data_IF_310495377114
#
_entry.id   IF_310495377114
#
_cell.length_a   1.000
_cell.length_b   1.000
_cell.length_c   1.000
_cell.angle_alpha   90.00
_cell.angle_beta   90.00
_cell.angle_gamma   90.00
#
_symmetry.space_group_name_H-M   'P 1'
#
loop_
_entity.id
_entity.type
_entity.pdbx_description
1 polymer ?
#
# COMPACT_ATOMS: atom_id res chain seq x y z
N UNK A 1 -7.59 13.22 9.37
CA UNK A 1 -7.38 12.72 7.89
C UNK A 1 -8.59 14.48 7.23
N UNK A 2 -9.88 14.23 7.46
CA UNK A 2 -10.76 15.24 6.47
C UNK A 2 -10.18 16.58 6.30
N UNK A 3 -9.59 17.43 7.60
CA UNK A 3 -9.09 18.62 7.64
C UNK A 3 -7.84 18.39 7.03
N UNK A 4 -6.24 17.68 6.84
CA UNK A 4 -5.89 17.54 5.92
C UNK A 4 -5.75 17.50 4.50
N UNK A 5 -6.97 16.61 4.03
CA UNK A 5 -6.91 16.71 2.64
C UNK A 5 -7.89 18.29 2.53
N UNK A 6 -8.34 18.88 3.04
CA UNK A 6 -8.92 19.64 2.88
C UNK A 6 -8.05 20.62 2.25
N UNK A 7 -7.11 20.82 3.81
CA UNK A 7 -6.08 21.78 4.18
C UNK A 7 -4.89 21.92 2.70
N UNK A 8 -4.80 20.34 2.43
CA UNK A 8 -3.82 20.11 1.14
C UNK A 8 -4.40 20.11 -0.17
N UNK A 9 -5.75 20.30 -0.62
CA UNK A 9 -6.68 20.50 -1.60
C UNK A 9 -6.38 21.61 -1.59
N UNK A 10 -6.13 22.44 -0.78
CA UNK A 10 -6.80 24.16 -1.18
C UNK A 10 -5.55 24.77 -0.77
N UNK A 11 -4.57 24.34 -0.56
CA UNK A 11 -2.78 25.34 -0.37
C UNK A 11 -1.72 24.39 -0.92
N UNK A 12 -2.06 23.20 -1.08
CA UNK A 12 -1.08 22.26 -1.55
C UNK A 12 -0.66 21.21 -3.24
N UNK A 13 -1.39 22.37 -4.05
CA UNK A 13 -1.63 21.86 -5.26
C UNK A 13 -0.98 23.08 -6.39
N UNK A 14 -0.67 22.61 -7.77
CA UNK A 14 0.33 23.28 -8.64
C UNK A 14 -0.79 24.01 -9.41
N UNK A 15 -0.63 25.39 -9.66
CA UNK A 15 -1.48 26.24 -10.30
C UNK A 15 -2.16 25.62 -12.03
N UNK A 16 -3.77 25.88 -12.28
CA UNK A 16 -4.13 25.14 -12.82
C UNK A 16 -3.49 25.62 -14.75
N UNK A 17 -2.85 26.29 -14.65
CA UNK A 17 -2.13 26.51 -15.93
C UNK A 17 -0.26 25.91 -15.96
N UNK A 18 -0.37 25.36 -14.91
CA UNK A 18 1.23 24.48 -15.13
C UNK A 18 1.34 23.79 -15.53
N UNK A 19 2.29 23.51 -16.30
CA UNK A 19 2.36 22.26 -17.20
C UNK A 19 1.83 20.93 -16.89
N UNK A 20 1.82 20.82 -15.41
CA UNK A 20 1.68 19.71 -14.79
C UNK A 20 0.43 20.22 -13.58
N UNK A 21 -1.17 20.40 -13.57
CA UNK A 21 -2.28 21.36 -12.97
C UNK A 21 -2.71 20.11 -12.40
N UNK A 22 -2.81 21.01 -11.12
CA UNK A 22 -3.74 20.25 -10.06
C UNK A 22 -2.78 19.36 -9.12
N UNK A 23 -1.68 19.13 -9.13
CA UNK A 23 -0.80 18.30 -8.81
C UNK A 23 -0.30 18.73 -7.03
N UNK A 24 -0.52 17.64 -6.41
CA UNK A 24 -0.02 17.97 -4.92
C UNK A 24 1.65 17.69 -5.01
N UNK A 25 2.27 19.06 -4.20
CA UNK A 25 3.61 18.97 -3.99
C UNK A 25 3.58 18.04 -3.02
N UNK A 26 4.62 17.51 -2.74
CA UNK A 26 4.69 16.84 -1.61
C UNK A 26 5.27 16.76 -0.70
N UNK A 27 6.38 17.83 -0.11
CA UNK A 27 6.84 18.56 0.59
C UNK A 27 6.69 20.39 1.31
N UNK A 28 7.33 20.60 2.15
CA UNK A 28 7.33 22.11 2.33
C UNK A 28 8.94 22.11 2.10
N UNK A 29 9.35 23.21 0.99
CA UNK A 29 10.61 23.43 1.44
C UNK A 29 11.13 24.32 2.07
N UNK A 30 10.01 24.68 2.99
CA UNK A 30 10.77 25.52 4.46
C UNK A 30 9.95 24.45 5.09
N UNK A 31 11.16 24.09 6.07
CA UNK A 31 10.59 23.16 6.98
C UNK A 31 9.82 23.31 8.26
N UNK A 32 8.57 22.81 8.60
CA UNK A 32 6.94 22.97 9.33
C UNK A 32 6.83 24.30 8.78
N UNK A 33 7.38 24.81 7.37
CA UNK A 33 6.05 25.94 7.53
C UNK A 33 4.57 25.78 6.66
N UNK A 34 4.11 24.74 7.12
CA UNK A 34 2.60 23.99 6.17
C UNK A 34 2.57 24.30 5.05
N UNK A 35 3.84 25.37 4.54
CA UNK A 35 2.85 25.33 2.92
C UNK A 35 3.80 24.61 2.00
N UNK A 36 2.74 23.38 1.51
CA UNK A 36 3.31 22.43 0.84
C UNK A 36 3.31 23.24 -0.90
N UNK A 37 4.96 23.45 -1.55
CA UNK A 37 5.02 24.22 -2.17
C UNK A 37 6.37 23.49 -3.55
N UNK A 38 6.78 21.92 -3.43
CA UNK A 38 7.73 21.69 -3.75
C UNK A 38 8.16 20.27 -3.38
N UNK A 39 9.28 19.97 -3.60
CA UNK A 39 10.31 19.01 -3.15
C UNK A 39 11.57 19.45 -1.94
N UNK A 40 12.06 18.22 -1.00
CA UNK A 40 12.85 18.89 -0.21
C UNK A 40 13.76 18.72 -0.56
N UNK A 41 14.52 18.16 -1.75
CA UNK A 41 16.46 18.24 -2.32
C UNK A 41 16.10 19.11 -3.66
N UNK A 42 15.40 19.08 -4.51
CA UNK A 42 15.12 19.45 -5.69
C UNK A 42 14.52 21.34 -5.54
N UNK A 43 13.81 21.25 -4.68
CA UNK A 43 13.27 22.60 -4.15
C UNK A 43 11.54 23.14 -4.60
N UNK A 44 11.25 24.56 -4.67
CA UNK A 44 10.19 24.52 -4.93
C UNK A 44 9.76 24.09 -6.50
N UNK A 45 8.33 24.13 -6.58
CA UNK A 45 7.79 23.64 -8.18
C UNK A 45 7.82 22.20 -8.46
N UNK A 46 9.27 21.40 -7.68
CA UNK A 46 9.02 20.20 -7.70
C UNK A 46 7.68 19.08 -7.41
N UNK A 47 7.45 18.11 -8.28
CA UNK A 47 6.45 16.92 -8.14
C UNK A 47 7.24 15.78 -8.12
N UNK A 48 6.62 15.00 -7.00
CA UNK A 48 6.73 13.71 -7.98
C UNK A 48 5.37 12.82 -7.68
N UNK A 49 4.99 12.53 -9.23
CA UNK A 49 3.98 11.85 -10.13
C UNK A 49 3.44 10.79 -8.88
N UNK A 50 4.36 9.68 -8.83
CA UNK A 50 4.52 8.23 -7.85
C UNK A 50 3.09 9.00 -6.48
N UNK A 51 4.02 10.11 -6.03
CA UNK A 51 2.82 10.51 -4.77
C UNK A 51 1.72 10.96 -4.98
N UNK A 52 1.75 11.94 -6.16
CA UNK A 52 0.52 12.51 -6.64
C UNK A 52 -0.21 11.19 -6.93
N UNK A 53 -0.23 10.16 -7.58
CA UNK A 53 -0.98 9.01 -7.78
C UNK A 53 -1.47 8.19 -6.10
N UNK A 54 -0.67 8.02 -5.44
CA UNK A 54 -1.22 7.54 -4.20
C UNK A 54 -1.80 8.45 -3.35
N UNK A 55 -1.35 9.55 -3.17
CA UNK A 55 -2.65 10.78 -2.57
C UNK A 55 -3.93 10.74 -3.17
N UNK A 56 -4.08 10.96 -4.56
CA UNK A 56 -5.42 10.28 -5.54
C UNK A 56 -5.82 9.90 -5.46
N UNK A 57 -5.44 8.66 -5.18
CA UNK A 57 -5.78 7.28 -4.72
C UNK A 57 -6.67 7.03 -3.37
N UNK A 58 -6.33 7.69 -2.80
CA UNK A 58 -6.62 8.23 -1.04
C UNK A 58 -7.69 9.30 -0.84
N UNK A 59 -7.47 9.44 -2.10
CA UNK A 59 -8.94 10.76 -2.01
C UNK A 59 -9.80 9.84 -2.29
N UNK A 60 -9.98 8.87 -3.91
CA UNK A 60 -11.51 8.07 -3.78
C UNK A 60 -11.47 7.36 -2.52
N UNK A 61 -10.51 6.75 -2.04
CA UNK A 61 -11.19 6.10 -0.57
C UNK A 61 -12.19 7.05 -0.09
N UNK A 62 -11.28 8.12 0.33
CA UNK A 62 -11.81 9.54 1.34
C UNK A 62 -13.62 9.82 0.69
N UNK A 63 -13.50 9.90 -0.49
CA UNK A 63 -14.91 10.23 -1.32
C UNK A 63 -15.76 8.74 -0.97
N UNK A 64 -15.36 7.29 -1.29
CA UNK A 64 -16.30 6.20 -0.99
C UNK A 64 -16.41 6.69 0.54
N UNK A 65 -16.01 6.59 1.74
CA UNK A 65 -16.13 7.06 2.78
C UNK A 65 -16.87 8.27 3.40
N UNK A 66 -17.09 9.07 2.52
CA UNK A 66 -17.23 10.77 3.04
C UNK A 66 -19.02 10.72 2.05
N UNK A 67 -19.00 10.51 1.00
CA UNK A 67 -19.69 11.14 -0.17
C UNK A 67 -19.71 12.26 -1.20
N UNK A 68 -18.44 12.80 -0.55
CA UNK A 68 -18.13 14.46 -0.69
C UNK A 68 -17.49 14.64 -1.71
N UNK A 69 -18.06 14.51 -3.13
CA UNK A 69 -17.88 14.63 -4.61
C UNK A 69 -16.33 15.65 -4.65
N UNK A 70 -15.90 16.61 -4.03
CA UNK A 70 -14.68 17.45 -3.95
C UNK A 70 -13.66 16.03 -4.05
N UNK A 71 -13.69 15.32 -3.31
CA UNK A 71 -12.26 14.17 -3.19
C UNK A 71 -12.06 13.62 -4.58
N UNK A 72 -13.73 13.12 -5.29
CA UNK A 72 -13.23 12.53 -6.08
C UNK A 72 -13.24 13.75 -7.13
N UNK A 73 -13.74 14.46 -7.42
CA UNK A 73 -13.27 15.10 -8.69
C UNK A 73 -11.67 15.65 -8.65
N UNK A 74 -11.31 15.95 -7.18
CA UNK A 74 -9.93 16.13 -7.21
C UNK A 74 -9.06 15.19 -7.41
N UNK A 75 -9.31 13.80 -6.92
CA UNK A 75 -8.71 12.23 -7.90
C UNK A 75 -9.01 12.30 -8.95
N UNK A 76 -9.49 12.59 -9.82
CA UNK A 76 -9.97 12.90 -11.79
C UNK A 76 -9.14 13.66 -12.10
N UNK A 77 -8.67 14.29 -11.22
CA UNK A 77 -8.11 15.77 -12.01
C UNK A 77 -6.46 15.51 -11.86
N UNK A 78 -6.19 15.06 -10.92
CA UNK A 78 -4.87 14.32 -10.79
C UNK A 78 -4.62 12.60 -11.40
N UNK A 79 -5.79 12.12 -11.80
CA UNK A 79 -5.70 11.04 -12.96
C UNK A 79 -5.55 11.79 -14.39
N UNK A 80 -6.32 12.68 -14.63
CA UNK A 80 -6.61 13.21 -15.88
C UNK A 80 -4.70 13.86 -16.06
N UNK A 81 -4.15 14.50 -15.28
CA UNK A 81 -2.80 15.35 -15.36
C UNK A 81 -1.86 13.96 -16.16
N UNK A 82 -1.72 13.01 -14.64
CA UNK A 82 -1.15 12.00 -15.00
C UNK A 82 -0.83 10.89 -16.18
N UNK A 83 -2.26 10.71 -16.45
CA UNK A 83 -2.40 9.84 -17.66
C UNK A 83 -2.14 10.56 -19.23
N UNK A 84 -2.48 12.28 -19.38
CA UNK A 84 -1.86 12.91 -20.08
C UNK A 84 -0.62 13.05 -20.47
N UNK A 85 0.37 12.88 -19.23
CA UNK A 85 1.97 12.49 -19.11
C UNK A 85 2.49 11.30 -19.40
N UNK A 86 1.55 10.13 -19.30
CA UNK A 86 2.04 8.86 -19.46
C UNK A 86 2.93 8.94 -20.82
N UNK A 87 3.71 8.12 -20.50
CA UNK A 87 4.89 8.15 -21.99
C UNK A 87 4.82 5.98 -21.64
N UNK A 88 5.77 6.12 -22.76
CA UNK A 88 5.72 4.43 -22.80
C UNK A 88 7.16 3.91 -21.87
N UNK A 89 7.99 5.01 -21.40
CA UNK A 89 8.97 4.41 -20.55
C UNK A 89 9.88 3.69 -21.69
N UNK A 90 11.53 3.47 -21.03
CA UNK A 90 11.85 2.33 -21.08
C UNK A 90 13.01 1.75 -20.25
N UNK A 91 14.33 1.27 -20.27
CA UNK A 91 15.53 0.22 -19.38
C UNK A 91 15.61 1.57 -18.78
N UNK A 92 15.84 2.70 -18.97
CA UNK A 92 16.38 3.95 -18.18
C UNK A 92 15.12 5.57 -17.52
N UNK A 93 14.14 5.01 -18.17
CA UNK A 93 12.74 6.05 -17.87
C UNK A 93 11.80 5.11 -17.94
N UNK A 94 10.88 5.87 -16.80
CA UNK A 94 9.74 5.13 -15.82
C UNK A 94 8.74 6.08 -17.14
N UNK A 95 7.64 5.20 -17.26
CA UNK A 95 6.64 6.21 -18.05
C UNK A 95 6.11 7.56 -17.62
N UNK A 96 6.57 7.75 -16.37
CA UNK A 96 6.38 8.89 -15.86
C UNK A 96 7.48 8.89 -14.96
N UNK A 97 8.23 10.61 -14.82
CA UNK A 97 9.32 10.72 -14.05
C UNK A 97 9.33 10.88 -12.59
N UNK A 98 10.38 10.19 -11.67
CA UNK A 98 10.50 10.62 -10.38
C UNK A 98 9.90 11.80 -9.59
N UNK A 99 10.86 12.89 -10.50
CA UNK A 99 10.83 14.38 -10.34
C UNK A 99 10.20 14.98 -11.38
N UNK A 100 9.66 16.28 -11.13
CA UNK A 100 9.07 16.97 -12.44
C UNK A 100 8.96 18.35 -11.96
N UNK A 101 9.33 19.03 -12.96
CA UNK A 101 9.06 20.54 -12.49
C UNK A 101 7.38 20.78 -12.63
N UNK A 102 7.09 21.18 -12.14
CA UNK A 102 5.52 21.46 -12.29
C UNK A 102 5.01 22.82 -13.17
N UNK A 103 5.94 23.76 -13.32
CA UNK A 103 5.49 24.89 -14.46
C UNK A 103 6.28 24.45 -15.42
N UNK A 104 7.34 24.09 -15.84
CA UNK A 104 8.17 23.62 -16.82
C UNK A 104 7.81 22.29 -18.10
N UNK A 105 7.68 21.54 -16.80
CA UNK A 105 7.69 20.09 -17.30
C UNK A 105 8.63 19.41 -17.65
N UNK A 106 9.90 19.94 -17.20
CA UNK A 106 11.06 19.46 -17.25
C UNK A 106 11.39 18.28 -16.37
N UNK A 107 12.13 17.38 -16.62
CA UNK A 107 12.57 15.92 -15.29
C UNK A 107 13.76 16.99 -14.61
N UNK A 108 13.50 16.58 -12.93
CA UNK A 108 13.87 16.66 -11.58
C UNK A 108 15.17 16.34 -11.72
N UNK A 109 15.92 16.16 -10.90
CA UNK A 109 17.50 15.51 -10.90
C UNK A 109 17.61 14.46 -9.74
N UNK A 110 18.50 13.85 -8.90
CA UNK A 110 18.96 13.07 -8.19
C UNK A 110 19.83 13.60 -7.76
N UNK A 111 20.45 14.59 -6.58
CA UNK A 111 20.84 15.51 -5.99
C UNK A 111 21.55 14.50 -4.68
N UNK A 112 22.55 14.86 -4.79
CA UNK A 112 23.81 14.01 -4.01
C UNK A 112 23.01 14.72 -2.43
N UNK A 113 23.20 14.14 -1.51
CA UNK A 113 23.44 13.94 0.00
C UNK A 113 24.27 15.42 0.38
N UNK A 114 25.03 15.63 0.01
CA UNK A 114 26.22 16.52 0.33
C UNK A 114 25.61 18.18 0.31
N UNK A 115 25.86 18.50 1.42
CA UNK A 115 25.36 20.11 1.39
C UNK A 115 25.38 21.11 0.31
N UNK A 116 26.39 20.13 -1.07
CA UNK A 116 26.76 21.38 -2.50
C UNK A 116 25.66 21.08 -3.03
N UNK A 117 24.28 20.22 -3.40
CA UNK A 117 23.21 20.33 -3.86
C UNK A 117 23.72 19.83 -5.43
N UNK A 118 25.16 18.43 -5.46
CA UNK A 118 25.28 18.02 -6.50
C UNK A 118 24.42 17.44 -7.81
N UNK A 119 24.08 17.96 -8.61
CA UNK A 119 23.30 16.83 -9.47
C UNK A 119 24.38 15.45 -9.74
N UNK A 120 23.59 13.97 -9.55
CA UNK A 120 24.16 12.97 -9.99
C UNK A 120 23.68 12.01 -10.65
N UNK A 121 22.68 12.84 -10.98
CA UNK A 121 21.57 12.10 -12.53
C UNK A 121 20.41 12.90 -12.88
N UNK A 122 19.61 12.23 -13.60
CA UNK A 122 18.22 12.76 -13.84
C UNK A 122 17.43 11.86 -12.96
N UNK A 123 16.33 12.43 -12.69
CA UNK A 123 15.15 11.80 -11.25
C UNK A 123 14.11 11.11 -12.63
N UNK A 124 14.45 10.52 -13.79
CA UNK A 124 13.10 10.01 -14.88
C UNK A 124 13.08 8.55 -14.64
N UNK A 125 13.29 8.11 -13.41
CA UNK A 125 13.05 6.66 -13.13
C UNK A 125 12.60 6.48 -11.75
N UNK A 126 11.25 5.92 -11.70
CA UNK A 126 11.04 4.87 -10.52
C UNK A 126 9.95 3.47 -10.63
N UNK A 127 9.86 3.15 -9.86
CA UNK A 127 8.88 1.66 -10.02
C UNK A 127 7.81 1.95 -9.06
N UNK A 128 7.47 3.04 -8.26
CA UNK A 128 6.38 3.01 -7.23
C UNK A 128 5.12 3.85 -7.86
N UNK A 129 4.36 2.41 -8.60
CA UNK A 129 3.42 3.09 -9.94
C UNK A 129 2.33 2.15 -9.13
N UNK A 130 2.40 1.19 -8.10
CA UNK A 130 1.05 0.36 -7.31
C UNK A 130 -0.33 0.82 -7.16
N UNK A 131 -0.04 1.86 -6.42
CA UNK A 131 -0.71 3.15 -5.76
C UNK A 131 -1.47 4.24 -7.18
N UNK A 132 -0.93 4.71 -8.06
CA UNK A 132 -1.35 4.80 -9.23
C UNK A 132 -2.13 4.02 -10.48
N UNK A 133 -2.24 2.69 -10.37
CA UNK A 133 -2.74 1.68 -11.22
C UNK A 133 -3.57 1.36 -10.28
N UNK A 134 -3.97 1.06 -9.16
CA UNK A 134 -5.13 1.01 -7.98
C UNK A 134 -6.18 2.23 -8.52
N UNK A 135 -5.11 3.70 -8.19
CA UNK A 135 -6.28 4.64 -8.75
C UNK A 135 -6.97 4.46 -10.13
N UNK A 136 -6.28 4.71 -11.38
CA UNK A 136 -6.99 4.28 -12.43
C UNK A 136 -7.97 3.24 -12.36
N UNK A 137 -7.73 2.04 -11.77
CA UNK A 137 -8.89 1.03 -11.74
C UNK A 137 -9.85 1.26 -11.10
N UNK A 138 -9.81 1.98 -9.88
CA UNK A 138 -10.75 2.32 -9.46
C UNK A 138 -11.60 3.83 -9.38
N UNK A 139 -11.43 4.26 -10.32
CA UNK A 139 -11.74 5.42 -11.34
C UNK A 139 -12.69 4.77 -12.67
N UNK A 140 -12.02 4.13 -13.11
CA UNK A 140 -12.91 2.85 -14.03
C UNK A 140 -13.74 2.61 -13.49
N UNK A 141 -13.50 1.59 -12.19
CA UNK A 141 -15.27 1.22 -12.07
C UNK A 141 -16.09 2.34 -11.41
N UNK A 142 -15.74 3.72 -11.39
CA UNK A 142 -16.72 4.67 -11.28
C UNK A 142 -17.41 5.23 -12.23
N UNK A 143 -17.21 4.68 -13.17
CA UNK A 143 -17.58 5.05 -14.70
C UNK A 143 -17.43 6.73 -15.06
N UNK A 144 -15.71 6.75 -14.71
CA UNK A 144 -15.27 8.31 -15.44
C UNK A 144 -15.68 8.48 -16.51
N UNK A 145 -15.86 10.13 -17.01
CA UNK A 145 -15.78 9.79 -18.48
C UNK A 145 -14.53 9.44 -19.02
N UNK A 146 -13.40 9.49 -18.37
CA UNK A 146 -11.98 9.95 -18.93
C UNK A 146 -11.71 7.85 -18.63
N UNK A 147 -12.41 7.34 -18.84
CA UNK A 147 -12.04 6.25 -18.97
C UNK A 147 -11.00 5.10 -19.89
N UNK A 148 -11.05 5.75 -21.15
CA UNK A 148 -10.19 5.25 -22.00
C UNK A 148 -8.84 5.65 -21.81
N UNK A 149 -8.71 6.80 -21.49
CA UNK A 149 -6.92 7.27 -20.77
C UNK A 149 -6.89 6.59 -19.66
N UNK A 150 -7.46 6.15 -18.94
CA UNK A 150 -7.16 5.41 -17.60
C UNK A 150 -6.65 4.06 -17.99
N UNK A 151 -7.47 3.61 -18.57
CA UNK A 151 -7.76 2.06 -18.93
C UNK A 151 -5.97 2.27 -20.04
N UNK A 152 -5.60 3.32 -20.90
CA UNK A 152 -4.40 3.17 -21.60
C UNK A 152 -2.94 3.30 -20.58
N UNK A 153 -3.05 4.57 -20.05
CA UNK A 153 -2.27 4.49 -18.55
C UNK A 153 -1.94 3.29 -17.94
N UNK A 154 -3.13 2.83 -17.61
CA UNK A 154 -2.40 1.87 -16.87
C UNK A 154 -2.16 0.83 -17.50
N UNK A 155 -2.30 0.41 -18.62
CA UNK A 155 -1.59 -0.57 -19.52
C UNK A 155 -0.25 -0.04 -20.43
N UNK A 156 0.04 0.75 -20.23
CA UNK A 156 1.25 1.06 -20.60
C UNK A 156 2.30 1.18 -19.37
N UNK A 157 1.48 1.75 -18.62
CA UNK A 157 2.43 1.71 -16.90
C UNK A 157 2.51 -0.12 -16.53
N UNK A 158 1.65 -0.98 -16.39
CA UNK A 158 1.75 -1.93 -15.71
C UNK A 158 2.49 -3.03 -16.96
N UNK A 159 2.65 -2.45 -18.89
CA UNK A 159 3.37 -3.21 -19.15
C UNK A 159 4.70 -3.15 -18.91
N UNK A 160 5.08 -1.95 -18.72
CA UNK A 160 6.61 -1.44 -18.28
C UNK A 160 6.57 -1.85 -16.87
N UNK A 161 6.33 -2.42 -16.15
CA UNK A 161 6.21 -2.39 -15.10
C UNK A 161 6.55 -4.16 -14.73
N UNK A 162 6.24 -4.82 -16.12
CA UNK A 162 6.11 -6.00 -16.53
C UNK A 162 7.96 -6.59 -17.13
N UNK A 163 8.10 -4.87 -18.02
CA UNK A 163 8.72 -5.45 -19.45
C UNK A 163 10.34 -4.81 -18.51
N UNK A 164 10.57 -4.44 -17.17
CA UNK A 164 11.41 -3.63 -17.13
C UNK A 164 11.89 -3.98 -15.26
N UNK A 165 11.49 -3.83 -14.60
CA UNK A 165 11.16 -3.47 -13.31
C UNK A 165 11.12 -5.30 -12.30
N UNK A 166 10.56 -5.71 -12.98
CA UNK A 166 9.82 -6.87 -12.99
C UNK A 166 11.06 -8.28 -13.68
N UNK A 167 11.95 -7.88 -14.42
CA UNK A 167 13.07 -8.39 -15.11
C UNK A 167 14.27 -8.12 -14.78
N UNK A 168 14.37 -6.73 -13.92
CA UNK A 168 15.96 -6.66 -13.65
C UNK A 168 16.00 -6.64 -12.59
N UNK A 169 15.09 -6.44 -11.70
CA UNK A 169 14.91 -5.90 -10.08
C UNK A 169 15.28 -4.51 -9.77
N UNK A 170 15.31 -3.84 -11.15
CA UNK A 170 15.60 -2.38 -10.92
C UNK A 170 14.46 -1.25 -10.46
N UNK A 171 14.43 -1.17 -9.16
CA UNK A 171 13.27 -0.50 -8.58
C UNK A 171 13.49 0.61 -8.36
N UNK A 172 14.85 1.21 -8.26
CA UNK A 172 14.93 2.84 -8.00
C UNK A 172 14.33 3.41 -6.83
N UNK A 173 14.56 4.82 -6.80
CA UNK A 173 14.47 5.81 -5.27
C UNK A 173 12.76 5.80 -5.24
N UNK A 174 12.62 5.93 -3.75
CA UNK A 174 11.45 6.10 -3.51
C UNK A 174 11.53 7.77 -2.45
N UNK A 175 12.78 7.58 -1.56
CA UNK A 175 12.85 8.76 -0.89
C UNK A 175 13.96 9.64 -1.94
N UNK A 176 13.67 11.23 -0.99
CA UNK A 176 14.22 12.10 -1.55
C UNK A 176 15.18 12.93 -1.00
N UNK A 177 15.92 12.14 0.22
CA UNK A 177 16.51 12.61 0.72
C UNK A 177 17.91 11.92 0.64
N UNK A 178 17.79 10.40 -0.10
CA UNK A 178 19.12 10.00 -0.62
C UNK A 178 20.05 10.15 -1.54
N UNK A 179 20.92 9.92 -1.56
CA UNK A 179 21.52 10.98 -3.26
C UNK A 179 21.85 10.05 -3.99
N UNK A 180 21.59 10.32 -5.30
CA UNK A 180 21.74 9.70 -6.17
C UNK A 180 20.78 8.55 -6.22
N UNK A 181 21.26 7.20 -6.94
CA UNK A 181 20.72 6.05 -6.97
C UNK A 181 20.46 5.04 -5.75
N UNK A 182 19.28 4.67 -6.00
CA UNK A 182 18.84 4.10 -4.88
C UNK A 182 17.92 2.71 -5.04
N UNK A 183 18.31 1.79 -5.01
CA UNK A 183 16.89 0.49 -4.95
C UNK A 183 16.28 0.46 -3.94
N UNK A 184 14.80 0.59 -3.85
CA UNK A 184 14.19 0.39 -2.73
C UNK A 184 13.21 -0.49 -2.39
N UNK A 185 13.40 -0.89 -0.59
CA UNK A 185 12.49 -2.13 -0.78
C UNK A 185 10.71 -1.93 -0.80
N UNK A 186 10.45 -0.27 -0.43
CA UNK A 186 9.05 0.01 -0.46
C UNK A 186 8.53 -0.13 -2.01
N UNK A 187 9.68 -0.09 -3.18
CA UNK A 187 8.67 -0.19 -4.21
C UNK A 187 8.77 -1.22 -4.87
N UNK A 188 9.93 -2.56 -4.24
CA UNK A 188 9.52 -3.64 -4.99
C UNK A 188 8.78 -4.25 -4.51
N UNK A 189 8.49 -4.35 -2.60
CA UNK A 189 7.59 -5.52 -1.96
C UNK A 189 6.08 -4.60 -2.32
N UNK A 190 5.93 -3.47 -2.44
CA UNK A 190 4.50 -3.19 -2.70
C UNK A 190 3.89 -3.67 -4.20
N UNK A 191 5.00 -3.55 -5.27
CA UNK A 191 4.61 -4.14 -6.49
C UNK A 191 4.40 -5.67 -6.19
N UNK A 192 5.20 -6.59 -5.53
CA UNK A 192 4.83 -8.07 -5.12
C UNK A 192 3.26 -8.27 -4.26
N UNK A 193 3.17 -7.04 -3.65
CA UNK A 193 1.52 -7.40 -3.25
C UNK A 193 0.29 -6.83 -4.07
N UNK A 194 0.95 -5.79 -5.04
CA UNK A 194 0.38 -5.45 -6.20
C UNK A 194 0.03 -6.88 -7.71
N UNK A 195 0.81 -7.53 -7.76
CA UNK A 195 1.00 -8.80 -7.84
C UNK A 195 -0.02 -10.11 -7.35
N UNK A 196 0.22 -10.23 -5.84
CA UNK A 196 -0.91 -10.85 -5.58
C UNK A 196 -2.20 -10.35 -5.21
N UNK A 197 -2.47 -9.34 -5.43
CA UNK A 197 -3.84 -8.89 -5.29
C UNK A 197 -4.50 -8.74 -6.95
N UNK A 198 -3.82 -8.77 -8.16
CA UNK A 198 -4.16 -8.80 -9.43
C UNK A 198 -3.44 -10.65 -9.89
N UNK A 199 -3.47 -11.28 -9.25
CA UNK A 199 -3.17 -12.46 -10.34
C UNK A 199 -3.21 -13.41 -11.53
N UNK A 200 -4.28 -12.50 -12.25
CA UNK A 200 -4.92 -13.19 -13.06
C UNK A 200 -4.11 -11.65 -14.29
N UNK A 201 -3.64 -10.80 -13.48
CA UNK A 201 -2.92 -9.96 -14.52
C UNK A 201 -0.99 -10.47 -15.07
N UNK A 202 -0.72 -11.26 -13.86
CA UNK A 202 0.47 -11.89 -14.15
C UNK A 202 0.17 -14.01 -14.07
N UNK A 203 0.48 -13.85 -15.60
CA UNK A 203 0.54 -15.31 -15.68
C UNK A 203 1.15 -16.63 -14.47
N UNK A 204 2.56 -15.88 -14.40
CA UNK A 204 3.41 -16.60 -13.64
C UNK A 204 3.86 -16.05 -11.63
N UNK A 205 2.67 -15.43 -11.52
CA UNK A 205 2.69 -14.60 -10.31
C UNK A 205 3.48 -14.82 -8.83
N UNK A 206 3.51 -16.44 -9.35
CA UNK A 206 4.51 -17.31 -8.05
C UNK A 206 5.86 -16.82 -7.93
N UNK A 207 6.14 -16.98 -9.85
CA UNK A 207 7.77 -16.94 -9.80
C UNK A 207 8.11 -15.62 -9.38
N UNK A 208 7.10 -14.79 -10.09
CA UNK A 208 7.45 -13.36 -10.14
C UNK A 208 7.23 -12.77 -8.69
N UNK A 209 6.63 -12.80 -7.76
CA UNK A 209 6.62 -12.79 -6.69
C UNK A 209 7.72 -13.34 -5.70
N UNK A 210 8.17 -14.27 -6.34
CA UNK A 210 9.05 -15.32 -5.22
C UNK A 210 10.48 -14.54 -5.72
N UNK A 211 10.56 -14.54 -7.13
CA UNK A 211 11.84 -13.45 -7.41
C UNK A 211 11.98 -11.92 -7.15
N UNK A 212 10.91 -11.70 -6.34
CA UNK A 212 11.35 -9.76 -5.63
C UNK A 212 11.49 -10.28 -4.16
N UNK A 213 11.01 -11.31 -3.94
CA UNK A 213 11.27 -11.65 -2.19
C UNK A 213 12.52 -12.28 -2.28
N UNK A 214 13.47 -12.92 -2.98
CA UNK A 214 14.56 -13.47 -3.28
C UNK A 214 15.53 -12.05 -3.15
N UNK A 215 14.71 -11.64 -4.24
CA UNK A 215 16.04 -10.01 -4.28
C UNK A 215 16.36 -9.15 -2.81
N UNK A 216 14.85 -9.17 -2.45
CA UNK A 216 14.64 -8.20 -1.46
C UNK A 216 15.52 -9.02 0.18
N UNK A 217 15.21 -9.89 0.09
CA UNK A 217 16.37 -10.99 1.10
C UNK A 217 17.93 -10.84 0.76
N UNK A 218 18.53 -11.05 -0.51
CA UNK A 218 19.35 -10.68 -1.18
C UNK A 218 20.64 -9.57 -1.39
N UNK A 219 19.45 -8.59 -1.53
CA UNK A 219 20.15 -6.99 -1.87
C UNK A 219 20.15 -6.41 -0.57
N UNK A 220 18.93 -6.42 0.55
CA UNK A 220 18.52 -5.56 1.66
C UNK A 220 18.29 -6.47 3.10
N UNK A 221 18.51 -7.82 2.97
CA UNK A 221 18.41 -8.61 4.43
C UNK A 221 19.70 -8.01 4.60
N UNK A 222 19.24 -7.92 6.30
CA UNK A 222 20.37 -7.24 7.50
C UNK A 222 20.17 -8.67 8.50
N UNK A 223 21.48 -8.97 8.16
CA UNK A 223 21.56 -10.27 10.07
C UNK A 223 22.45 -9.90 11.41
N UNK A 224 22.20 -8.62 11.35
CA UNK A 224 22.32 -8.46 12.50
C UNK A 224 21.60 -8.61 13.84
N UNK A 225 20.69 -9.43 13.72
CA UNK A 225 20.01 -9.92 14.36
C UNK A 225 19.58 -11.89 14.63
N UNK A 226 20.90 -11.85 13.62
CA UNK A 226 21.05 -13.56 13.24
C UNK A 226 21.00 -14.27 14.57
N UNK A 227 21.33 -13.86 15.83
CA UNK A 227 21.67 -14.55 17.31
C UNK A 227 20.42 -14.43 17.38
N UNK A 228 19.31 -14.39 16.91
CA UNK A 228 17.75 -14.42 17.30
C UNK A 228 16.91 -15.28 15.99
N UNK A 229 18.36 -15.52 15.30
CA UNK A 229 17.47 -16.32 14.04
C UNK A 229 16.41 -15.57 13.65
N UNK A 230 16.70 -14.26 13.11
CA UNK A 230 15.75 -13.09 12.66
C UNK A 230 16.91 -12.86 11.49
N UNK A 231 16.20 -12.46 10.20
CA UNK A 231 16.52 -11.05 9.42
C UNK A 231 15.48 -10.61 9.26
N UNK A 232 15.86 -9.17 9.24
CA UNK A 232 15.23 -8.04 9.20
C UNK A 232 15.58 -6.98 8.02
N UNK A 233 14.72 -6.16 7.16
CA UNK A 233 15.25 -5.54 5.82
C UNK A 233 15.73 -4.38 6.20
N UNK A 234 16.35 -3.81 5.96
CA UNK A 234 17.30 -2.50 4.82
C UNK A 234 16.33 -1.87 4.08
N UNK A 235 16.11 -0.10 4.49
CA UNK A 235 15.15 0.45 3.62
C UNK A 235 15.59 0.28 2.26
N UNK A 236 16.96 0.68 1.97
CA UNK A 236 17.44 0.59 0.49
C UNK A 236 19.07 0.40 0.07
N UNK A 237 19.28 -0.15 -0.90
CA UNK A 237 20.73 -0.72 -0.77
C UNK A 237 21.73 0.27 -0.93
N UNK A 238 21.29 2.13 -0.63
CA UNK A 238 22.62 2.92 0.18
C UNK A 238 22.06 3.17 1.26
N UNK A 239 21.26 2.98 1.58
CA UNK A 239 21.33 3.56 3.42
C UNK A 239 20.49 1.76 3.61
N UNK A 240 21.47 1.47 4.45
CA UNK A 240 21.47 -0.07 4.63
C UNK A 240 20.72 0.00 6.52
N UNK A 241 19.91 0.52 6.77
CA UNK A 241 19.11 0.58 8.27
C UNK A 241 17.93 -0.65 8.24
N UNK A 242 17.49 -0.83 8.87
CA UNK A 242 16.61 -1.76 9.38
C UNK A 242 15.67 -0.96 9.74
N UNK A 243 14.57 -1.10 9.23
CA UNK A 243 12.89 -0.45 9.69
C UNK A 243 12.12 -1.42 10.13
N UNK A 244 11.43 -0.71 10.93
CA UNK A 244 10.18 -1.77 11.58
C UNK A 244 9.11 -1.64 10.67
N UNK A 245 8.19 -0.92 9.75
CA UNK A 245 7.67 -0.60 8.80
C UNK A 245 7.88 -1.55 7.25
N UNK A 246 9.55 -1.46 6.74
CA UNK A 246 10.25 -2.78 6.22
C UNK A 246 10.38 -3.81 6.05
N UNK A 247 10.59 -3.79 7.44
CA UNK A 247 10.22 -5.24 7.53
C UNK A 247 8.85 -5.69 8.13
N UNK A 248 8.12 -5.31 8.66
CA UNK A 248 6.52 -5.78 8.58
C UNK A 248 5.94 -6.01 7.17
N UNK A 249 6.36 -4.97 6.13
CA UNK A 249 6.09 -4.45 5.16
C UNK A 249 5.75 -6.15 4.15
N UNK A 250 7.58 -6.25 4.43
CA UNK A 250 8.34 -7.50 3.68
C UNK A 250 7.69 -8.99 4.24
N UNK A 251 7.35 -9.27 5.76
CA UNK A 251 6.69 -10.01 6.35
C UNK A 251 5.30 -10.62 6.14
N UNK A 252 4.37 -9.19 5.68
CA UNK A 252 3.19 -9.40 5.58
C UNK A 252 3.13 -9.98 3.97
N UNK A 253 3.64 -9.82 2.83
CA UNK A 253 3.71 -10.11 1.68
C UNK A 253 4.40 -11.59 1.64
N UNK A 254 4.91 -11.94 2.42
CA UNK A 254 6.08 -13.78 2.54
C UNK A 254 4.69 -14.33 3.01
N UNK A 255 4.07 -13.64 3.98
CA UNK A 255 3.00 -14.50 4.61
C UNK A 255 2.15 -14.65 3.30
N UNK A 256 1.03 -13.52 2.64
CA UNK A 256 0.03 -14.04 1.76
C UNK A 256 0.85 -14.60 0.25
N UNK A 257 1.96 -14.36 0.09
CA UNK A 257 2.57 -15.49 -0.61
C UNK A 257 2.39 -16.73 -0.25
N UNK A 258 3.20 -17.54 0.95
CA UNK A 258 2.64 -18.48 1.26
C UNK A 258 1.01 -18.90 1.33
N UNK A 259 0.58 -18.18 1.70
CA UNK A 259 -0.77 -18.58 2.18
C UNK A 259 -1.59 -18.78 0.90
N UNK A 260 -0.71 -18.06 -0.43
CA UNK A 260 -1.81 -18.34 -1.51
C UNK A 260 -1.01 -19.05 -2.38
N UNK A 261 0.19 -19.12 -2.69
CA UNK A 261 0.79 -20.07 -3.25
C UNK A 261 1.55 -21.69 -2.51
N UNK A 262 1.55 -21.57 -1.53
CA UNK A 262 1.28 -22.66 -0.23
C UNK A 262 3.37 -22.94 0.03
N UNK A 263 3.77 -22.36 -0.60
CA UNK A 263 5.00 -22.51 -0.73
C UNK A 263 5.47 -21.81 0.67
N UNK A 264 5.95 -22.42 2.25
CA UNK A 264 6.43 -21.38 3.31
C UNK A 264 7.60 -21.51 3.55
N UNK A 265 8.69 -21.20 2.51
CA UNK A 265 10.07 -21.12 2.87
C UNK A 265 10.46 -19.46 3.81
N UNK A 266 9.41 -18.75 3.42
CA UNK A 266 9.56 -17.56 4.51
C UNK A 266 8.69 -17.58 5.91
N UNK A 267 8.21 -18.44 5.80
CA UNK A 267 6.63 -18.07 7.21
C UNK A 267 7.60 -18.16 8.23
N UNK A 268 8.62 -18.51 8.35
CA UNK A 268 9.21 -18.95 9.91
C UNK A 268 9.96 -17.66 10.23
N UNK A 269 10.71 -16.93 9.42
CA UNK A 269 11.66 -15.23 9.21
C UNK A 269 10.22 -14.71 9.27
N UNK A 270 9.16 -14.61 8.34
CA UNK A 270 8.12 -13.49 8.75
C UNK A 270 7.69 -12.87 9.82
N UNK A 271 7.47 -14.39 10.41
CA UNK A 271 7.06 -14.40 11.82
C UNK A 271 7.51 -13.79 13.16
N UNK A 272 9.06 -14.28 12.71
CA UNK A 272 9.94 -14.00 13.84
C UNK A 272 10.29 -11.68 13.31
N UNK A 273 10.10 -12.11 12.44
CA UNK A 273 10.39 -10.50 12.03
C UNK A 273 9.28 -9.67 11.91
N UNK A 274 8.23 -9.93 12.28
CA UNK A 274 6.97 -9.04 12.29
C UNK A 274 7.37 -8.84 14.00
N UNK A 275 7.36 -9.99 14.93
CA UNK A 275 7.64 -10.28 16.22
C UNK A 275 8.75 -9.55 16.51
N UNK A 276 10.20 -8.96 15.95
CA UNK A 276 11.12 -7.98 15.85
C UNK A 276 10.53 -6.41 15.56
N UNK A 277 9.54 -6.80 14.80
CA UNK A 277 9.53 -5.07 14.39
C UNK A 277 8.09 -4.75 15.62
N UNK A 278 7.69 -5.22 16.50
CA UNK A 278 6.93 -4.63 17.56
C UNK A 278 8.06 -4.20 18.66
N UNK A 279 9.29 -4.74 18.76
CA UNK A 279 9.93 -4.22 19.58
C UNK A 279 10.34 -2.31 19.82
N UNK A 280 10.15 -2.13 17.97
CA UNK A 280 10.68 -0.73 17.87
C UNK A 280 9.33 0.01 18.06
N UNK A 281 8.04 -0.28 18.27
CA UNK A 281 7.52 0.77 18.74
C UNK A 281 7.51 1.08 20.14
N UNK A 282 7.38 2.07 20.67
CA UNK A 282 7.53 2.69 22.08
C UNK A 282 6.46 2.74 22.79
N UNK A 283 6.41 3.57 23.98
CA UNK A 283 5.61 3.33 25.00
C UNK A 283 4.44 4.57 24.44
N UNK A 284 4.39 5.43 23.54
CA UNK A 284 4.19 6.69 22.68
C UNK A 284 3.57 5.94 21.76
N UNK A 285 3.59 5.17 21.64
CA UNK A 285 3.13 4.57 20.27
C UNK A 285 3.81 5.01 18.63
N UNK A 286 4.89 5.71 19.02
CA UNK A 286 5.63 5.75 17.76
C UNK A 286 6.45 4.76 17.49
N UNK A 287 7.00 4.77 16.54
CA UNK A 287 7.86 3.60 15.95
C UNK A 287 9.20 4.41 15.98
N UNK A 288 10.37 4.06 16.43
CA UNK A 288 11.34 4.31 16.41
C UNK A 288 12.37 4.12 15.18
N UNK A 289 13.63 4.85 14.86
CA UNK A 289 14.45 4.15 14.14
C UNK A 289 15.14 3.43 15.19
N UNK A 290 15.77 2.73 14.68
CA UNK A 290 17.41 1.88 15.95
C UNK A 290 18.51 1.96 16.10
N UNK A 291 19.20 3.02 15.02
CA UNK A 291 20.05 3.57 15.18
C UNK A 291 19.72 5.11 14.50
N UNK A 292 20.72 5.97 15.43
CA UNK A 292 21.63 7.21 15.04
C UNK A 292 20.19 8.13 15.21
N UNK A 293 19.10 7.47 15.07
CA UNK A 293 18.20 8.89 14.93
C UNK A 293 16.97 8.52 16.20
N UNK A 294 16.84 9.31 17.51
CA UNK A 294 15.67 8.73 18.00
C UNK A 294 14.65 9.79 17.41
N UNK A 295 14.85 10.83 17.08
CA UNK A 295 14.02 11.77 16.52
C UNK A 295 12.68 11.43 14.88
N UNK A 296 14.04 10.02 14.14
CA UNK A 296 13.27 9.98 12.71
C UNK A 296 12.21 8.58 13.64
N UNK A 297 10.83 9.08 13.85
CA UNK A 297 9.92 8.68 13.38
C UNK A 297 8.89 7.54 12.55
N UNK A 298 8.71 6.66 12.03
CA UNK A 298 7.69 5.91 11.46
C UNK A 298 6.38 6.39 12.12
N UNK A 299 5.79 6.89 11.11
CA UNK A 299 3.86 6.28 11.71
C UNK A 299 3.68 5.41 12.33
N UNK A 300 2.94 4.90 13.46
CA UNK A 300 2.54 3.76 13.98
C UNK A 300 1.59 2.86 12.73
N UNK A 301 0.89 3.68 12.28
CA UNK A 301 0.09 3.46 11.36
C UNK A 301 0.90 2.47 9.86
N UNK A 302 1.45 3.14 9.75
CA UNK A 302 2.48 2.12 8.74
C UNK A 302 2.82 0.87 9.35
N UNK A 303 2.96 0.84 10.17
CA UNK A 303 3.59 -0.61 11.11
C UNK A 303 2.13 -1.66 11.42
N UNK A 304 1.00 -0.89 11.61
CA UNK A 304 0.03 -1.83 11.93
C UNK A 304 -0.57 -1.64 10.96
N UNK A 305 -1.02 -1.47 9.67
CA UNK A 305 -1.07 -2.06 8.27
C UNK A 305 -0.12 -3.20 8.00
N UNK A 306 0.58 -3.48 8.31
CA UNK A 306 1.48 -4.50 7.40
C UNK A 306 1.18 -5.50 8.70
N UNK A 307 1.01 -5.45 9.63
CA UNK A 307 0.76 -6.32 11.07
C UNK A 307 -0.75 -7.09 10.70
N UNK A 308 -1.46 -6.14 10.36
CA UNK A 308 -3.31 -6.42 10.34
C UNK A 308 -3.33 -7.75 8.82
N UNK A 309 -2.63 -6.91 8.03
CA UNK A 309 -2.45 -7.69 6.76
C UNK A 309 -1.75 -9.18 6.71
N UNK A 310 -0.60 -9.18 7.58
CA UNK A 310 0.13 -10.49 8.61
C UNK A 310 -0.65 -11.63 8.83
N UNK A 311 -1.86 -11.05 10.08
CA UNK A 311 -2.70 -11.42 10.56
C UNK A 311 -3.65 -12.24 9.77
N UNK A 312 -4.30 -11.52 8.53
CA UNK A 312 -5.29 -11.61 7.86
C UNK A 312 -5.02 -12.66 6.71
N UNK A 313 -2.89 -12.71 6.46
CA UNK A 313 -2.73 -13.82 5.41
C UNK A 313 -2.35 -15.42 6.86
N UNK A 314 -2.20 -14.86 7.81
CA UNK A 314 -1.76 -15.88 8.77
C UNK A 314 -2.36 -16.04 10.12
N UNK A 315 -3.59 -16.40 10.11
CA UNK A 315 -4.49 -16.20 10.99
C UNK A 315 -3.89 -16.95 12.30
N UNK A 316 -3.33 -17.74 12.32
CA UNK A 316 -2.45 -18.43 13.56
C UNK A 316 -1.77 -17.47 14.55
N UNK A 317 -1.10 -16.02 13.72
CA UNK A 317 -1.01 -14.85 14.82
C UNK A 317 -1.96 -14.03 15.54
N UNK A 318 -3.23 -14.31 15.07
CA UNK A 318 -4.18 -13.72 15.79
C UNK A 318 -4.83 -14.64 17.23
N UNK A 319 -5.08 -13.78 18.66
CA UNK A 319 -5.53 -14.95 19.79
C UNK A 319 -6.29 -15.61 19.16
N UNK A 320 -6.42 -16.72 19.79
CA UNK A 320 -7.08 -18.27 19.51
C UNK A 320 -8.46 -17.96 20.56
N UNK A 321 -7.79 -16.70 21.85
CA UNK A 321 -9.44 -17.13 22.81
C UNK A 321 -10.45 -16.02 22.17
N UNK A 322 -9.66 -14.95 21.11
CA UNK A 322 -10.73 -13.83 21.03
C UNK A 322 -11.29 -13.56 19.81
N UNK A 323 -12.10 -12.82 19.36
CA UNK A 323 -12.72 -12.58 17.89
C UNK A 323 -12.43 -12.03 17.04
N UNK A 324 -11.54 -11.59 16.01
CA UNK A 324 -10.96 -10.52 15.22
C UNK A 324 -11.66 -10.51 13.98
N UNK A 325 -11.82 -9.66 13.51
CA UNK A 325 -11.75 -9.31 12.47
C UNK A 325 -10.70 -8.82 11.85
N UNK A 326 -10.29 -9.88 10.65
CA UNK A 326 -9.00 -10.00 9.96
C UNK A 326 -8.69 -9.62 8.66
N UNK A 327 -10.04 -9.64 8.08
CA UNK A 327 -10.55 -8.64 6.78
C UNK A 327 -11.57 -8.46 6.33
N UNK A 328 -11.77 -7.37 5.48
CA UNK A 328 -12.80 -6.70 5.36
C UNK A 328 -12.49 -5.88 3.58
N UNK A 329 -13.26 -6.44 2.50
CA UNK A 329 -13.12 -5.54 1.20
C UNK A 329 -13.42 -4.24 1.44
N UNK A 330 -13.85 -4.10 2.51
CA UNK A 330 -14.88 -2.31 2.81
C UNK A 330 -14.84 -1.97 3.79
N UNK A 331 -14.17 -0.13 3.64
CA UNK A 331 -14.04 0.28 4.81
C UNK A 331 -15.02 -0.16 6.47
N UNK A 332 -14.54 -0.62 7.64
CA UNK A 332 -15.56 -0.68 8.63
C UNK A 332 -15.44 0.64 9.20
N UNK A 333 -17.42 0.96 9.13
CA UNK A 333 -17.87 2.52 9.66
C UNK A 333 -17.86 2.26 11.42
N UNK A 334 -18.51 0.73 11.68
CA UNK A 334 -18.53 0.16 13.13
C UNK A 334 -18.23 -1.26 13.12
N UNK A 335 -17.50 -1.39 13.89
CA UNK A 335 -17.92 -3.19 14.67
C UNK A 335 -17.83 -3.15 16.38
N UNK A 336 -18.67 -4.22 16.42
CA UNK A 336 -19.01 -4.32 17.96
C UNK A 336 -19.55 -5.66 18.14
N UNK A 337 -18.27 -6.15 19.44
CA UNK A 337 -18.42 -7.86 19.73
C UNK A 337 -19.27 -7.35 21.07
N UNK A 338 -19.67 -8.47 21.34
CA UNK A 338 -20.21 -8.85 22.46
C UNK A 338 -20.22 -10.70 22.36
N UNK A 339 -20.50 -11.16 24.09
CA UNK A 339 -20.78 -12.60 24.23
C UNK A 339 -21.39 -13.98 23.44
N UNK A 340 -22.46 -13.03 22.65
CA UNK A 340 -23.06 -13.99 21.72
C UNK A 340 -23.31 -12.96 19.93
N UNK A 341 -23.02 -12.59 20.15
CA UNK A 341 -23.01 -11.72 18.50
C UNK A 341 -22.01 -10.51 17.90
N UNK A 342 -21.68 -10.74 16.99
CA UNK A 342 -20.87 -9.67 16.79
C UNK A 342 -21.62 -8.70 15.03
N UNK A 343 -21.66 -7.58 15.24
CA UNK A 343 -22.16 -6.60 14.70
C UNK A 343 -21.35 -5.62 13.82
N UNK A 344 -20.94 -5.69 12.66
CA UNK A 344 -20.41 -4.78 11.62
C UNK A 344 -20.82 -4.36 11.15
N UNK A 345 -20.52 -3.02 10.44
CA UNK A 345 -20.94 -2.13 9.36
C UNK A 345 -20.50 -1.88 8.75
N UNK A 346 -20.27 -1.43 7.69
CA UNK A 346 -19.07 -1.10 6.60
C UNK A 346 -19.27 0.33 5.54
N UNK A 347 -18.87 1.27 5.03
CA UNK A 347 -19.62 2.02 4.51
C UNK A 347 -19.84 2.48 2.77
N UNK A 348 -19.13 0.90 2.51
CA UNK A 348 -19.97 0.12 1.05
C UNK A 348 -20.58 -1.28 1.13
N UNK A 349 -21.01 -1.68 0.44
CA UNK A 349 -21.08 -3.18 0.88
C UNK A 349 -19.72 -3.95 0.60
N UNK A 350 -19.26 -5.30 1.73
CA UNK A 350 -18.28 -5.82 1.24
C UNK A 350 -18.53 -6.96 0.51
N UNK A 351 -17.43 -7.17 -0.67
CA UNK A 351 -17.47 -8.26 -1.53
C UNK A 351 -17.16 -9.95 -0.52
N UNK A 352 -15.54 -9.54 0.49
CA UNK A 352 -15.57 -10.31 1.74
C UNK A 352 -15.34 -9.74 3.28
N UNK A 353 -15.43 -10.66 4.06
CA UNK A 353 -15.54 -10.61 5.18
C UNK A 353 -14.36 -11.62 5.35
N UNK A 354 -13.77 -11.62 6.81
CA UNK A 354 -12.48 -12.82 7.27
C UNK A 354 -12.74 -12.81 8.53
N UNK A 355 -12.76 -13.52 9.22
CA UNK A 355 -12.51 -13.72 10.83
C UNK A 355 -12.06 -14.57 11.70
N UNK A 356 -11.26 -14.23 12.65
CA UNK A 356 -10.83 -15.49 13.41
C UNK A 356 -11.81 -15.44 14.72
N UNK A 357 -12.09 -16.66 14.79
CA UNK A 357 -13.49 -16.44 15.84
C UNK A 357 -13.13 -17.38 16.90
N UNK A 358 -13.41 -17.29 17.94
CA UNK A 358 -13.23 -18.64 19.02
C UNK A 358 -13.87 -19.73 19.16
N UNK A 359 -15.06 -19.69 18.42
CA UNK A 359 -15.81 -21.40 18.00
C UNK A 359 -16.28 -20.48 17.31
N UNK A 360 -17.35 -21.56 16.41
CA UNK A 360 -17.97 -21.86 15.48
C UNK A 360 -19.33 -21.22 15.19
N UNK A 361 -19.85 -20.53 14.18
CA UNK A 361 -21.51 -19.70 14.52
C UNK A 361 -22.22 -20.46 14.37
N UNK A 362 -23.28 -20.36 15.17
CA UNK A 362 -24.24 -20.59 14.96
C UNK A 362 -25.01 -20.01 13.76
N UNK A 363 -25.08 -19.05 13.34
CA UNK A 363 -25.73 -18.53 11.94
C UNK A 363 -25.17 -16.62 11.72
N UNK A 364 -25.29 -16.79 10.44
CA UNK A 364 -24.59 -15.30 9.84
C UNK A 364 -25.77 -14.63 9.18
N UNK A 365 -25.98 -13.50 9.57
CA UNK A 365 -26.91 -12.62 8.59
C UNK A 365 -26.39 -10.79 8.07
N UNK A 366 -26.93 -11.01 6.87
CA UNK A 366 -25.96 -9.70 6.20
C UNK A 366 -28.05 -8.97 5.99
N UNK A 367 -27.66 -7.38 5.74
CA UNK A 367 -29.34 -6.62 5.63
C UNK A 367 -30.15 -7.26 6.59
N UNK A 368 -30.34 -8.01 7.42
CA UNK A 368 -31.09 -8.87 8.32
C UNK A 368 -31.53 -10.28 7.15
N UNK A 369 -31.14 -10.51 6.50
CA UNK A 369 -31.04 -11.62 5.94
C UNK A 369 -30.34 -13.02 6.24
N UNK A 370 -30.37 -14.30 6.52
CA UNK A 370 -29.76 -15.38 6.60
C UNK A 370 -29.03 -15.67 5.66
N UNK A 371 -27.41 -15.49 5.97
CA UNK A 371 -26.83 -16.05 4.61
C UNK A 371 -26.83 -17.34 5.10
N UNK A 372 -26.57 -18.69 3.82
CA UNK A 372 -26.27 -20.31 4.15
C UNK A 372 -24.75 -20.43 4.43
N UNK A 373 -24.54 -21.47 5.18
CA UNK A 373 -22.98 -22.40 5.45
C UNK A 373 -22.82 -22.80 3.97
N UNK A 374 -22.30 -22.65 3.11
CA UNK A 374 -22.40 -23.00 1.61
C UNK A 374 -20.49 -22.91 0.91
N UNK A 375 -20.35 -23.86 0.38
CA UNK A 375 -19.20 -23.73 -0.62
C UNK A 375 -19.23 -23.21 -1.94
N UNK A 376 -20.84 -23.17 -2.44
CA UNK A 376 -21.40 -23.12 -3.86
C UNK A 376 -20.78 -21.07 -3.77
N UNK A 377 -20.24 -21.53 -4.87
CA UNK A 377 -20.11 -19.73 -5.12
C UNK A 377 -21.46 -18.75 -6.34
N UNK A 378 -20.97 -17.52 -6.36
CA UNK A 378 -22.35 -16.97 -7.04
C UNK A 378 -23.19 -16.49 -5.62
N UNK A 379 -23.64 -16.96 -4.45
CA UNK A 379 -24.00 -16.40 -3.59
C UNK A 379 -23.93 -15.62 -2.71
N UNK A 380 -24.16 -14.88 -1.75
CA UNK A 380 -24.01 -14.89 -0.42
C UNK A 380 -23.89 -15.63 0.49
N UNK A 381 -23.01 -16.51 0.82
CA UNK A 381 -22.42 -17.53 1.82
C UNK A 381 -21.56 -17.18 2.69
N UNK A 382 -21.15 -18.03 3.72
CA UNK A 382 -20.07 -18.28 4.66
C UNK A 382 -19.34 -19.61 4.67
N UNK A 383 -18.69 -19.54 5.45
CA UNK A 383 -17.63 -20.94 5.35
C UNK A 383 -16.93 -20.74 6.96
N UNK A 384 -16.81 -22.13 7.44
CA UNK A 384 -16.07 -22.14 8.38
C UNK A 384 -14.94 -22.87 8.59
N UNK A 385 -13.38 -22.84 8.53
CA UNK A 385 -12.93 -23.75 8.89
C UNK A 385 -12.11 -23.75 9.95
N UNK A 386 -11.88 -25.04 10.86
CA UNK A 386 -11.76 -25.28 11.73
C UNK A 386 -10.15 -25.25 11.99
N UNK A 387 -9.94 -24.60 13.58
CA UNK A 387 -8.72 -24.47 13.51
C UNK A 387 -8.43 -25.09 15.16
N UNK A 388 -6.89 -25.58 15.45
CA UNK A 388 -6.82 -26.46 16.62
C UNK A 388 -7.36 -26.01 17.96
N UNK A 389 -7.56 -24.45 17.79
CA UNK A 389 -8.87 -23.61 18.68
C UNK A 389 -9.55 -22.56 18.07
N UNK A 390 -10.67 -22.70 18.27
CA UNK A 390 -11.99 -22.16 17.02
C UNK A 390 -11.75 -21.99 15.94
N UNK A 391 -11.19 -20.93 14.87
CA UNK A 391 -11.42 -21.23 13.38
C UNK A 391 -11.62 -20.02 12.85
N UNK A 392 -12.03 -20.18 11.41
CA UNK A 392 -12.07 -18.96 10.81
C UNK A 392 -13.36 -19.20 9.84
N UNK A 393 -14.00 -17.71 9.94
CA UNK A 393 -15.22 -17.70 9.10
C UNK A 393 -15.00 -16.24 8.21
N UNK A 394 -15.42 -17.40 7.07
CA UNK A 394 -14.82 -16.64 6.05
C UNK A 394 -16.50 -16.59 4.93
N UNK A 395 -16.84 -14.98 5.03
CA UNK A 395 -18.34 -14.19 4.43
C UNK A 395 -17.83 -13.63 3.19
N UNK A 396 -18.39 -14.29 2.07
CA UNK A 396 -18.00 -13.74 0.63
C UNK A 396 -19.76 -13.66 0.25
N UNK A 397 -19.52 -12.85 -1.23
CA UNK A 397 -20.49 -12.21 -1.67
C UNK A 397 -21.43 -11.39 -1.37
N UNK A 398 -20.87 -10.80 -0.56
CA UNK A 398 -21.89 -10.08 0.05
C UNK A 398 -22.71 -8.65 -0.52
N UNK A 399 -23.59 -8.64 -1.47
CA UNK A 399 -24.37 -7.96 -2.27
C UNK A 399 -25.63 -6.96 -1.38
N UNK A 400 -25.47 -6.88 -0.26
CA UNK A 400 -26.58 -6.44 0.45
C UNK A 400 -25.94 -4.88 1.42
N UNK A 401 -26.69 -4.09 1.22
CA UNK A 401 -26.71 -3.06 2.09
C UNK A 401 -27.24 -2.82 3.56
N UNK A 402 -26.48 -2.70 4.80
CA UNK A 402 -26.62 -2.99 6.23
C UNK A 402 -25.74 -3.91 6.78
N UNK A 403 -26.01 -3.78 8.35
CA UNK A 403 -25.13 -4.67 9.21
C UNK A 403 -25.10 -6.10 9.01
N UNK A 404 -23.30 -6.72 9.07
CA UNK A 404 -23.48 -7.85 8.70
C UNK A 404 -23.52 -8.29 10.50
N UNK A 405 -24.14 -9.59 10.62
CA UNK A 405 -24.37 -9.94 12.12
C UNK A 405 -24.02 -11.26 12.19
N UNK A 406 -22.71 -12.09 13.10
CA UNK A 406 -22.37 -13.40 13.37
C UNK A 406 -23.06 -13.61 14.80
N UNK A 407 -23.74 -14.84 14.93
CA UNK A 407 -24.44 -15.34 16.44
C UNK A 407 -23.88 -16.58 16.86
N UNK A 408 -23.98 -16.93 17.89
CA UNK A 408 -23.73 -18.10 18.56
C UNK A 408 -24.75 -18.71 19.11
#
# INVERSE_FOLDING_TARGET
MIYQADYYLENGLSDRHAAWPDMPFPYNTVVHSGIYDGDMRDGKGILQPDKSGSFAHELVTLYKITRNERYLVSAQKIADCLASHTTRGDSLHSPLPFRVNAFTGETGHLLSNNSTGEVTASAGYTANWSSTLMLFEELAELDSPHLASYNQAFQVILEWMKAYPLRSNRWGPFFEDIPGWSDTQINAITFAMFILQHRDLFPHWEKDVKGIIDWAHRELGNHEYGRYNVEVMNEQTVYRVPGNSHTSRQSSVELMYASLSGDTTYVTNAIRALNWATYTVDHDGKNRYIRDDIWLTDGYGDYVRHFLRAMAACPVLAPANENHLLFSSSVVSQIRYSGNLIRLETFTPPDELVFRLSRKPSGVKAGGMEIPESLSSGISRWVWDPMERGGLLTISDINVKGAVMIRW
#
